data_IF_497410588567
#
_entry.id   IF_497410588567
#
_cell.length_a   1.000
_cell.length_b   1.000
_cell.length_c   1.000
_cell.angle_alpha   90.00
_cell.angle_beta   90.00
_cell.angle_gamma   90.00
#
_symmetry.space_group_name_H-M   'P 1'
#
loop_
_entity.id
_entity.type
_entity.pdbx_description
1 polymer ?
#
# COMPACT_ATOMS: atom_id res chain seq x y z
N UNK A 1 -26.85 -4.48 5.93
CA UNK A 1 -25.57 -4.35 7.03
C UNK A 1 -24.61 -3.69 5.75
N UNK A 2 -24.67 -2.37 5.94
CA UNK A 2 -23.55 -1.22 5.05
C UNK A 2 -22.09 -1.86 5.21
N UNK A 3 -21.45 -1.99 4.15
CA UNK A 3 -20.06 -3.12 4.13
C UNK A 3 -18.84 -2.69 4.36
N UNK A 4 -18.35 -2.32 6.06
CA UNK A 4 -17.52 -1.74 6.65
C UNK A 4 -16.09 -2.00 6.04
N UNK A 5 -15.73 -2.98 5.24
CA UNK A 5 -14.89 -3.58 4.62
C UNK A 5 -14.25 -3.46 3.66
N UNK A 6 -15.21 -2.59 2.71
CA UNK A 6 -15.37 -1.51 1.63
C UNK A 6 -14.11 -0.37 1.35
N UNK A 7 -14.35 0.20 2.18
CA UNK A 7 -13.91 1.83 2.39
C UNK A 7 -12.17 1.86 2.03
N UNK A 8 -11.24 1.34 1.25
CA UNK A 8 -10.04 1.87 1.42
C UNK A 8 -9.48 3.29 1.26
N UNK A 9 -10.49 3.95 0.74
CA UNK A 9 -10.37 5.73 1.02
C UNK A 9 -10.06 5.72 2.70
N UNK A 10 -11.30 5.56 3.19
CA UNK A 10 -11.34 5.48 4.61
C UNK A 10 -9.70 4.75 5.61
N UNK A 11 -9.54 3.68 4.82
CA UNK A 11 -7.97 2.68 5.85
C UNK A 11 -7.00 3.98 5.04
N UNK A 12 -7.01 4.65 3.78
CA UNK A 12 -6.00 5.54 3.57
C UNK A 12 -6.04 7.00 4.90
N UNK A 13 -7.28 7.03 4.90
CA UNK A 13 -7.81 8.51 5.35
C UNK A 13 -7.22 8.48 7.02
N UNK A 14 -7.44 7.06 7.88
CA UNK A 14 -7.20 6.63 8.82
C UNK A 14 -5.63 6.54 8.84
N UNK A 15 -5.14 6.27 7.52
CA UNK A 15 -3.24 6.04 8.31
C UNK A 15 -2.61 7.45 7.88
N UNK A 16 -3.33 8.24 7.29
CA UNK A 16 -2.30 10.04 7.51
C UNK A 16 -2.76 10.68 8.70
N UNK A 17 -4.78 10.28 9.27
CA UNK A 17 -4.27 10.79 10.81
C UNK A 17 -3.61 10.43 11.46
N UNK A 18 -3.26 9.11 11.52
CA UNK A 18 -2.11 8.59 12.24
C UNK A 18 -0.85 9.20 12.23
N UNK A 19 -0.24 9.52 11.02
CA UNK A 19 0.94 10.13 10.35
C UNK A 19 0.79 11.98 11.10
N UNK A 20 -0.54 12.30 10.76
CA UNK A 20 -0.43 13.23 11.13
C UNK A 20 -0.22 13.86 12.68
N UNK A 21 -1.16 12.47 13.71
CA UNK A 21 -0.56 12.77 15.22
C UNK A 21 0.86 12.56 15.50
N UNK A 22 1.47 11.51 14.59
CA UNK A 22 2.99 11.04 15.44
C UNK A 22 3.71 12.63 15.08
N UNK A 23 3.51 13.35 13.66
CA UNK A 23 4.49 14.37 12.97
C UNK A 23 4.36 15.57 14.04
N UNK A 24 3.27 15.82 15.17
CA UNK A 24 2.48 16.72 16.48
C UNK A 24 3.02 16.50 17.44
N UNK A 25 3.35 14.98 17.57
CA UNK A 25 3.78 14.33 18.55
C UNK A 25 5.22 14.66 18.81
N UNK A 26 5.78 14.36 17.85
CA UNK A 26 7.32 14.25 17.69
C UNK A 26 7.72 14.47 16.19
N UNK A 27 8.42 15.96 15.51
CA UNK A 27 8.23 16.33 14.29
C UNK A 27 9.61 15.87 14.13
N UNK A 28 10.50 15.87 15.01
CA UNK A 28 12.11 15.39 14.58
C UNK A 28 12.18 13.82 13.86
N UNK A 29 11.29 12.95 14.79
CA UNK A 29 11.42 11.69 14.77
C UNK A 29 10.24 11.54 12.94
N UNK A 30 9.82 11.70 13.33
CA UNK A 30 8.68 11.94 12.02
C UNK A 30 9.63 12.61 10.22
N UNK A 31 10.09 13.83 10.72
CA UNK A 31 10.77 14.27 9.67
C UNK A 31 11.88 13.01 9.22
N UNK A 32 12.71 12.42 10.23
CA UNK A 32 13.77 10.97 10.00
C UNK A 32 12.80 9.91 9.48
N UNK A 33 11.59 9.62 10.02
CA UNK A 33 11.10 8.56 9.11
C UNK A 33 10.62 8.62 7.83
N UNK A 34 10.20 9.97 7.88
CA UNK A 34 9.89 10.53 5.99
C UNK A 34 10.97 10.20 4.60
N UNK A 35 12.27 11.10 5.92
CA UNK A 35 13.49 10.83 5.01
C UNK A 35 13.91 9.29 4.61
N UNK A 36 13.77 8.66 5.56
CA UNK A 36 14.00 7.25 5.42
C UNK A 36 13.08 6.49 4.03
N UNK A 37 11.90 6.70 4.57
CA UNK A 37 11.15 6.33 3.05
C UNK A 37 11.06 6.74 1.98
N UNK A 38 11.37 7.57 1.73
CA UNK A 38 11.59 8.66 0.76
C UNK A 38 12.89 8.09 0.16
N UNK A 39 13.69 7.59 0.89
CA UNK A 39 15.12 7.44 0.46
C UNK A 39 14.91 5.90 -0.38
N UNK A 40 14.31 5.02 0.15
CA UNK A 40 14.09 4.00 -0.24
C UNK A 40 12.99 3.74 -1.61
N UNK A 41 11.93 4.19 -1.11
CA UNK A 41 11.16 4.83 -2.64
C UNK A 41 11.61 5.76 -3.65
N UNK A 42 12.42 6.63 -3.74
CA UNK A 42 13.00 7.37 -4.56
C UNK A 42 13.29 6.64 -6.32
N UNK A 43 12.88 7.39 -7.31
CA UNK A 43 13.02 6.28 -8.14
C UNK A 43 14.43 6.21 -8.54
N UNK A 44 15.12 4.99 -9.25
CA UNK A 44 16.67 5.04 -9.31
C UNK A 44 16.87 3.98 -10.44
N UNK A 45 17.57 3.22 -10.47
CA UNK A 45 17.56 1.81 -11.45
C UNK A 45 16.65 1.02 -11.60
N UNK A 46 15.52 1.04 -10.12
CA UNK A 46 14.26 0.69 -10.49
C UNK A 46 13.18 2.06 -10.56
N UNK A 47 12.37 1.62 -11.81
CA UNK A 47 11.19 3.20 -11.09
C UNK A 47 10.75 3.33 -10.19
N UNK A 48 9.59 4.04 -9.86
CA UNK A 48 8.74 4.70 -8.66
C UNK A 48 7.69 3.22 -8.54
N UNK A 49 7.08 3.25 -9.60
CA UNK A 49 6.14 2.26 -9.93
C UNK A 49 6.24 0.97 -9.22
N UNK A 50 7.78 0.35 -9.63
CA UNK A 50 8.44 -1.04 -9.36
C UNK A 50 8.80 -1.11 -8.04
N UNK A 51 8.85 0.27 -7.51
CA UNK A 51 9.08 -0.42 -5.51
C UNK A 51 7.55 -0.22 -5.47
N UNK A 52 6.69 0.47 -5.68
CA UNK A 52 5.46 0.77 -4.79
C UNK A 52 5.00 -0.57 -5.06
N UNK A 53 5.18 -1.66 -6.23
CA UNK A 53 4.92 -2.61 -6.48
C UNK A 53 4.86 -3.72 -5.50
N UNK A 54 6.42 -3.44 -5.36
CA UNK A 54 7.14 -4.57 -4.86
C UNK A 54 6.74 -4.08 -2.69
N UNK A 55 6.62 -2.63 -2.46
CA UNK A 55 5.94 -2.68 -1.51
C UNK A 55 4.96 -3.06 -1.12
N UNK A 56 4.06 -3.33 -1.89
CA UNK A 56 2.52 -3.54 -2.03
C UNK A 56 2.74 -5.14 -1.55
N UNK A 57 3.74 -5.90 -2.05
CA UNK A 57 3.85 -7.37 -2.13
C UNK A 57 4.38 -7.65 -0.74
N UNK A 58 5.38 -6.80 0.03
CA UNK A 58 5.48 -6.41 1.61
C UNK A 58 4.47 -6.38 2.42
N UNK A 59 3.79 -5.33 1.92
CA UNK A 59 2.67 -5.04 2.65
C UNK A 59 1.55 -6.18 2.87
N UNK A 60 1.44 -7.07 1.70
CA UNK A 60 0.31 -8.35 1.73
C UNK A 60 1.26 -9.20 2.64
N UNK A 61 2.36 -9.65 3.19
CA UNK A 61 2.63 -10.57 3.31
C UNK A 61 3.00 -10.30 4.97
N UNK A 62 3.04 -8.78 5.42
CA UNK A 62 3.36 -8.45 6.55
C UNK A 62 1.65 -8.00 6.96
N UNK A 63 0.17 -8.61 6.24
CA UNK A 63 -0.88 -8.24 6.92
C UNK A 63 -1.21 -6.80 7.03
N UNK A 64 -0.44 -6.18 6.61
CA UNK A 64 -0.83 -4.95 7.34
C UNK A 64 -1.80 -4.32 6.37
N UNK A 65 -3.00 -4.17 6.30
CA UNK A 65 -4.40 -3.08 5.77
C UNK A 65 -4.06 -1.98 5.49
N UNK A 66 -3.70 -1.19 6.33
CA UNK A 66 -2.80 0.22 6.04
C UNK A 66 -1.96 0.22 4.94
N UNK A 67 -1.00 -0.55 5.68
CA UNK A 67 0.62 -0.36 3.91
C UNK A 67 -0.35 -1.16 2.67
N UNK A 68 -0.84 -1.74 2.75
CA UNK A 68 -1.80 -2.43 1.84
C UNK A 68 -2.09 -1.37 0.82
N UNK A 69 -2.96 -0.58 1.62
CA UNK A 69 -3.96 0.44 1.04
C UNK A 69 -3.43 1.46 0.31
N UNK A 70 -2.15 1.91 1.69
CA UNK A 70 -1.42 3.37 1.23
C UNK A 70 -0.54 2.66 -0.69
N UNK A 71 0.37 1.53 0.12
CA UNK A 71 0.76 1.04 -1.14
C UNK A 71 0.05 0.69 -2.99
N UNK A 72 -0.73 0.40 -2.65
CA UNK A 72 -1.73 0.07 -3.86
C UNK A 72 -1.98 1.67 -4.37
N UNK A 73 -2.14 2.62 -3.13
CA UNK A 73 -2.83 3.79 -4.05
C UNK A 73 -1.49 4.62 -4.79
N UNK A 74 -0.27 4.62 -4.09
CA UNK A 74 1.05 4.82 -4.45
C UNK A 74 1.29 4.45 -5.60
N UNK A 75 1.04 3.12 -6.16
CA UNK A 75 1.23 1.98 -7.28
C UNK A 75 0.10 2.75 -8.50
N UNK A 76 -1.00 2.66 -7.78
CA UNK A 76 -1.83 3.24 -8.67
C UNK A 76 -1.74 4.77 -9.19
N UNK A 77 -1.43 5.61 -8.56
CA UNK A 77 -0.98 7.03 -8.71
C UNK A 77 0.42 6.78 -9.74
N UNK A 78 1.08 6.30 -9.36
CA UNK A 78 2.85 5.92 -10.19
C UNK A 78 2.52 5.23 -11.56
N UNK A 79 0.94 5.12 -12.37
CA UNK A 79 0.67 3.96 -13.32
C UNK A 79 0.83 3.04 -13.73
N UNK A 80 0.59 2.56 -11.87
CA UNK A 80 0.44 0.33 -12.36
C UNK A 80 -1.34 0.40 -12.98
N UNK A 81 -1.00 -0.42 -13.70
CA UNK A 81 -2.39 -1.20 -13.77
C UNK A 81 -3.04 -1.97 -12.84
N UNK A 82 -4.64 -2.17 -13.24
CA UNK A 82 -4.64 -3.18 -12.28
C UNK A 82 -4.21 -4.98 -12.30
N UNK A 83 -3.99 -5.26 -13.90
CA UNK A 83 -3.21 -6.26 -14.44
C UNK A 83 -1.73 -6.26 -13.19
N UNK A 84 -0.70 -4.97 -13.22
CA UNK A 84 0.46 -5.16 -12.59
C UNK A 84 0.40 -5.13 -11.21
N UNK A 85 -1.03 -4.91 -10.75
CA UNK A 85 -0.94 -5.00 -9.41
C UNK A 85 -1.29 -6.22 -8.65
N UNK A 86 -2.54 -7.24 -9.35
CA UNK A 86 -2.52 -8.33 -9.47
C UNK A 86 -1.58 -9.36 -9.38
N UNK A 87 -0.91 -8.91 -10.69
CA UNK A 87 0.52 -10.04 -10.88
C UNK A 87 1.61 -9.95 -9.73
N UNK A 88 1.37 -8.69 -8.83
CA UNK A 88 2.64 -8.44 -7.53
C UNK A 88 1.79 -8.99 -6.49
N UNK A 89 0.33 -8.99 -6.36
CA UNK A 89 -0.20 -9.70 -5.54
C UNK A 89 -0.37 -11.21 -5.74
N UNK A 90 -0.21 -11.73 -6.43
CA UNK A 90 0.03 -13.54 -6.55
C UNK A 90 1.11 -13.65 -6.27
N UNK A 91 2.20 -12.83 -6.75
CA UNK A 91 4.01 -13.32 -5.98
C UNK A 91 4.23 -13.39 -4.55
N UNK A 92 3.24 -12.47 -3.75
CA UNK A 92 2.86 -12.10 -2.57
C UNK A 92 2.27 -13.75 -2.02
N UNK A 93 1.30 -14.11 -2.73
CA UNK A 93 0.18 -14.99 -2.37
C UNK A 93 1.18 -16.46 -2.43
N UNK A 94 2.19 -16.53 -3.46
CA UNK A 94 2.87 -17.59 -3.59
C UNK A 94 3.94 -17.73 -2.07
N UNK A 95 4.25 -16.71 -1.74
CA UNK A 95 5.52 -16.62 -0.69
C UNK A 95 5.04 -17.19 0.26
N UNK A 96 3.94 -16.25 0.72
CA UNK A 96 3.12 -16.15 1.96
C UNK A 96 2.16 -17.29 2.39
N UNK A 97 1.50 -17.60 0.90
CA UNK A 97 0.30 -19.07 1.39
C UNK A 97 -0.95 -18.31 1.29
N UNK A 98 -1.69 -19.48 2.30
CA UNK A 98 -3.15 -18.91 2.96
C UNK A 98 -3.46 -17.56 3.56
N UNK A 99 -2.15 -17.60 4.25
CA UNK A 99 -2.55 -15.81 4.75
C UNK A 99 -2.45 -14.90 4.18
N UNK A 100 -1.60 -14.67 3.26
CA UNK A 100 -1.69 -13.41 2.31
C UNK A 100 -2.54 -13.62 1.03
N UNK A 101 -2.88 -14.43 0.67
CA UNK A 101 -4.30 -14.55 0.01
C UNK A 101 -5.62 -13.93 0.67
N UNK A 102 -5.78 -14.29 1.84
CA UNK A 102 -6.91 -13.72 3.16
C UNK A 102 -6.70 -11.95 2.38
N UNK A 103 -5.89 -11.64 3.06
CA UNK A 103 -5.88 -10.24 2.54
C UNK A 103 -5.62 -9.88 1.56
N UNK A 104 -5.98 -10.18 0.20
CA UNK A 104 -5.65 -9.58 -0.84
C UNK A 104 -7.18 -8.95 -1.06
N UNK A 105 -8.31 -9.40 0.18
CA UNK A 105 -9.47 -8.51 -0.59
C UNK A 105 -9.43 -7.23 -0.36
N UNK A 106 -8.18 -6.43 0.62
CA UNK A 106 -7.73 -5.03 0.49
C UNK A 106 -7.11 -4.53 -1.02
N UNK A 107 -6.65 -5.44 -1.91
CA UNK A 107 -6.10 -5.59 -2.69
C UNK A 107 -7.17 -5.05 -4.16
N UNK A 108 -7.99 -5.89 -3.68
CA UNK A 108 -9.56 -5.99 -4.62
C UNK A 108 -9.89 -5.10 -4.84
N UNK A 109 -10.01 -4.52 -2.92
CA UNK A 109 -11.59 -3.28 -3.28
C UNK A 109 -10.31 -2.33 -3.36
N UNK A 110 -9.38 -2.25 -3.15
CA UNK A 110 -8.56 -0.93 -3.85
C UNK A 110 -8.91 -0.65 -5.09
N UNK A 111 -8.50 -1.43 -6.00
CA UNK A 111 -8.29 -1.52 -7.39
C UNK A 111 -9.96 -0.86 -7.82
N UNK A 112 -10.75 -1.60 -7.18
CA UNK A 112 -12.18 -1.50 -7.89
C UNK A 112 -12.58 -0.09 -7.51
N UNK A 113 -11.93 0.45 -6.27
CA UNK A 113 -11.94 1.88 -6.34
C UNK A 113 -10.95 2.75 -7.42
N UNK A 114 -9.88 2.53 -7.62
CA UNK A 114 -8.76 3.29 -8.25
C UNK A 114 -7.89 2.80 -9.11
N UNK A 115 -8.08 1.27 -9.13
CA UNK A 115 -7.59 1.19 -10.94
C UNK A 115 -7.98 1.48 -12.19
N UNK A 116 -7.47 2.11 -13.04
CA UNK A 116 -7.69 1.87 -14.93
C UNK A 116 -8.03 0.49 -15.01
N UNK A 117 -8.66 0.31 -15.72
CA UNK A 117 -8.73 -0.71 -17.11
C UNK A 117 -7.01 -0.72 -17.68
#
# INVERSE_FOLDING_TARGET
>A
MADLNKDIAKIIAETYDTNKRVSEDDPEFWGSFLNFANQATKEGALPYKMKELIALAVAINDHCKFCISVHLKAAVDAGASRKEIMEAAYVAVLMGGGPSMAYLRYVIDGCDQFCTE
#
